data_IF_974334346797
#
_entry.id   IF_974334346797
#
_cell.length_a   1.000
_cell.length_b   1.000
_cell.length_c   1.000
_cell.angle_alpha   90.00
_cell.angle_beta   90.00
_cell.angle_gamma   90.00
#
_symmetry.space_group_name_H-M   'P 1'
#
loop_
_entity.id
_entity.type
_entity.pdbx_description
1 polymer ?
#
# COMPACT_ATOMS: atom_id res chain seq x y z
N UNK A 1 -2.92 23.03 -15.69
CA UNK A 1 -2.99 21.43 -15.54
C UNK A 1 -2.54 20.91 -14.64
N UNK A 2 -2.01 21.44 -13.65
CA UNK A 2 -2.00 21.06 -11.99
C UNK A 2 -3.39 20.13 -11.78
N UNK A 3 -4.20 20.40 -11.56
CA UNK A 3 -5.36 19.37 -11.09
C UNK A 3 -6.09 18.11 -11.62
N UNK A 4 -5.41 17.58 -12.61
CA UNK A 4 -6.13 16.39 -12.94
C UNK A 4 -5.45 14.89 -12.36
N UNK A 5 -4.36 15.29 -11.58
CA UNK A 5 -4.29 14.33 -10.68
C UNK A 5 -4.01 14.44 -9.27
N UNK A 6 -4.59 15.73 -9.16
CA UNK A 6 -5.34 15.55 -7.76
C UNK A 6 -6.61 15.13 -7.18
N UNK A 7 -7.09 14.70 -8.06
CA UNK A 7 -8.45 13.61 -8.30
C UNK A 7 -8.20 12.75 -7.83
N UNK A 8 -7.15 12.12 -8.50
CA UNK A 8 -6.35 10.47 -8.13
C UNK A 8 -5.84 10.63 -6.65
N UNK A 9 -5.84 11.81 -6.18
CA UNK A 9 -4.79 11.74 -4.68
C UNK A 9 -5.98 11.77 -3.53
N UNK A 10 -7.31 12.36 -4.04
CA UNK A 10 -8.05 11.91 -3.23
C UNK A 10 -9.03 10.84 -3.00
N UNK A 11 -9.06 10.32 -4.77
CA UNK A 11 -9.56 8.85 -4.47
C UNK A 11 -8.48 7.89 -3.54
N UNK A 12 -7.58 8.23 -3.79
CA UNK A 12 -6.14 7.29 -3.29
C UNK A 12 -6.50 7.45 -1.83
N UNK A 13 -6.89 8.58 -1.08
CA UNK A 13 -7.04 8.53 0.43
C UNK A 13 -8.37 7.86 0.47
N UNK A 14 -9.23 7.88 -0.15
CA UNK A 14 -10.31 7.32 0.33
C UNK A 14 -10.66 5.64 0.13
N UNK A 15 -9.72 4.88 -0.97
CA UNK A 15 -9.20 3.81 -1.06
C UNK A 15 -8.41 2.93 0.36
N UNK A 16 -7.73 4.00 0.42
CA UNK A 16 -6.75 3.40 1.78
C UNK A 16 -8.12 3.77 3.05
N UNK A 17 -8.58 4.92 3.48
CA UNK A 17 -9.39 4.93 4.22
C UNK A 17 -10.73 3.12 4.42
N UNK A 18 -11.30 2.76 2.98
CA UNK A 18 -12.16 2.09 2.84
C UNK A 18 -10.89 0.49 3.32
N UNK A 19 -9.75 0.63 2.71
CA UNK A 19 -8.88 -0.86 2.87
C UNK A 19 -8.73 -0.73 4.73
N UNK A 20 -7.95 0.16 5.40
CA UNK A 20 -8.45 0.22 6.60
C UNK A 20 -9.31 -0.34 7.18
N UNK A 21 -10.64 -0.15 6.63
CA UNK A 21 -11.54 -0.35 7.82
C UNK A 21 -11.68 -2.16 7.41
N UNK A 22 -11.42 -2.63 6.11
CA UNK A 22 -11.94 -3.83 5.57
C UNK A 22 -11.07 -4.51 6.58
N UNK A 23 -9.69 -4.58 6.90
CA UNK A 23 -8.45 -4.96 7.05
C UNK A 23 -8.83 -4.97 8.82
N UNK A 24 -9.28 -4.25 9.22
CA UNK A 24 -9.97 -4.06 10.68
C UNK A 24 -10.90 -5.29 11.03
N UNK A 25 -11.72 -4.64 9.96
CA UNK A 25 -13.44 -6.11 10.58
C UNK A 25 -12.98 -6.98 10.08
N UNK A 26 -11.31 -7.75 9.28
CA UNK A 26 -11.43 -9.03 9.24
C UNK A 26 -10.68 -9.32 10.59
N UNK A 27 -9.72 -8.57 11.17
CA UNK A 27 -9.16 -8.58 13.06
C UNK A 27 -10.42 -9.34 13.60
N UNK A 28 -11.52 -8.20 13.56
CA UNK A 28 -12.40 -8.27 14.53
C UNK A 28 -13.32 -9.52 14.33
N UNK A 29 -13.34 -9.49 13.43
CA UNK A 29 -13.67 -11.30 13.45
C UNK A 29 -13.29 -12.32 13.17
N UNK A 30 -11.97 -12.38 13.13
CA UNK A 30 -10.92 -13.15 13.83
C UNK A 30 -11.06 -13.21 15.35
N UNK A 31 -11.17 -12.02 15.95
CA UNK A 31 -11.23 -12.03 17.63
C UNK A 31 -12.26 -12.30 17.88
N UNK A 32 -13.61 -12.82 17.35
CA UNK A 32 -14.64 -13.35 18.00
C UNK A 32 -14.61 -14.80 17.73
N UNK A 33 -14.40 -15.55 17.12
CA UNK A 33 -13.44 -16.38 17.17
C UNK A 33 -12.53 -17.21 18.13
N UNK A 34 -11.83 -16.40 18.19
CA UNK A 34 -10.80 -16.45 19.35
C UNK A 34 -11.38 -16.13 20.68
N UNK A 35 -12.41 -15.41 20.90
CA UNK A 35 -12.76 -15.38 21.83
C UNK A 35 -13.52 -16.54 22.44
N UNK A 36 -14.11 -16.96 21.42
CA UNK A 36 -15.08 -18.74 21.90
C UNK A 36 -14.37 -19.48 22.39
N UNK A 37 -13.06 -19.64 21.73
CA UNK A 37 -11.78 -20.32 21.98
C UNK A 37 -11.15 -20.10 23.56
N UNK A 38 -11.31 -18.98 24.00
CA UNK A 38 -10.79 -18.35 25.04
C UNK A 38 -11.85 -18.92 26.27
N UNK A 39 -13.55 -18.57 26.11
CA UNK A 39 -14.06 -18.79 26.83
C UNK A 39 -14.56 -20.44 27.18
N UNK A 40 -13.86 -20.81 26.06
CA UNK A 40 -13.80 -22.77 26.66
C UNK A 40 -12.85 -22.84 27.69
N UNK A 41 -12.02 -22.05 27.89
CA UNK A 41 -11.19 -22.21 29.00
C UNK A 41 -11.39 -21.82 30.64
N UNK A 42 -12.64 -20.99 30.35
CA UNK A 42 -12.96 -20.20 31.56
C UNK A 42 -12.91 -21.81 33.39
N UNK A 43 -12.69 -21.23 33.86
CA UNK A 43 -12.66 -22.22 35.14
C UNK A 43 -11.72 -23.37 35.28
N UNK A 44 -10.64 -23.30 34.03
CA UNK A 44 -9.64 -24.02 33.90
C UNK A 44 -7.73 -23.49 34.32
N UNK A 45 -8.35 -22.60 35.74
CA UNK A 45 -6.87 -22.17 35.81
C UNK A 45 -6.06 -23.22 36.84
N UNK A 46 -6.79 -23.91 37.17
CA UNK A 46 -6.33 -25.17 38.98
C UNK A 46 -5.82 -26.36 37.67
N UNK A 47 -5.22 -26.40 36.58
CA UNK A 47 -5.60 -27.54 36.17
C UNK A 47 -3.68 -28.50 36.05
N UNK A 48 -3.60 -29.20 35.92
CA UNK A 48 -2.08 -29.99 35.82
C UNK A 48 -1.39 -29.77 34.80
N UNK A 49 0.54 -29.75 34.96
CA UNK A 49 1.01 -28.89 33.87
C UNK A 49 1.00 -29.63 32.30
N UNK A 50 0.41 -30.72 32.25
CA UNK A 50 0.08 -31.38 31.40
C UNK A 50 -0.64 -31.10 30.33
N UNK A 51 -1.79 -30.70 31.31
CA UNK A 51 -3.51 -30.40 30.88
C UNK A 51 -2.97 -28.75 30.36
N UNK A 52 -2.22 -28.22 30.94
CA UNK A 52 -2.34 -26.77 30.71
C UNK A 52 -1.57 -26.51 29.25
N UNK A 53 -0.45 -27.52 29.12
CA UNK A 53 0.15 -27.81 28.09
C UNK A 53 -0.63 -28.06 26.83
N UNK A 54 -1.71 -29.05 27.00
CA UNK A 54 -2.63 -29.14 26.20
C UNK A 54 -3.69 -28.48 25.56
N UNK A 55 -4.37 -27.34 26.69
CA UNK A 55 -4.70 -26.11 26.51
C UNK A 55 -4.36 -25.05 25.64
N UNK A 56 -3.03 -25.14 26.09
CA UNK A 56 -1.95 -23.48 25.41
C UNK A 56 -1.92 -23.55 24.15
N UNK A 57 -1.34 -24.98 24.08
CA UNK A 57 -1.47 -25.17 23.01
C UNK A 57 -2.36 -25.23 21.39
N UNK A 58 -3.74 -26.09 22.11
CA UNK A 58 -4.90 -25.94 20.89
C UNK A 58 -5.37 -24.26 20.88
N UNK A 59 -5.29 -23.62 22.04
CA UNK A 59 -5.75 -22.23 21.85
C UNK A 59 -4.97 -21.41 21.17
N UNK A 60 -3.20 -21.69 20.87
CA UNK A 60 -1.88 -21.40 20.34
C UNK A 60 -2.58 -21.59 18.67
N UNK A 61 -2.97 -22.59 18.46
CA UNK A 61 -2.98 -23.74 16.65
C UNK A 61 -4.77 -22.60 16.35
N UNK A 62 -5.51 -22.52 17.08
CA UNK A 62 -6.61 -21.97 17.10
C UNK A 62 -6.51 -20.18 16.69
N UNK A 63 -5.65 -19.43 17.42
CA UNK A 63 -5.36 -17.81 17.18
C UNK A 63 -4.90 -18.35 16.07
N UNK A 64 -3.49 -19.03 15.92
CA UNK A 64 -2.69 -19.11 14.53
C UNK A 64 -3.75 -19.46 13.41
N UNK A 65 -4.75 -20.23 13.50
CA UNK A 65 -5.50 -20.55 11.86
C UNK A 65 -6.37 -19.33 11.58
N UNK A 66 -6.89 -18.72 12.77
CA UNK A 66 -7.52 -17.38 12.83
C UNK A 66 -6.52 -16.22 12.02
N UNK A 67 -5.44 -16.21 12.00
CA UNK A 67 -4.36 -15.35 11.97
C UNK A 67 -4.17 -15.35 10.42
N UNK A 68 -3.92 -16.74 10.08
CA UNK A 68 -4.14 -17.06 8.11
C UNK A 68 -5.50 -16.58 7.72
N UNK A 69 -6.43 -16.74 8.17
CA UNK A 69 -7.51 -16.35 7.49
C UNK A 69 -7.48 -15.01 7.62
N UNK A 70 -7.19 -14.20 8.49
CA UNK A 70 -7.02 -12.48 8.37
C UNK A 70 -5.66 -12.18 7.08
N UNK A 71 -4.75 -13.56 7.44
CA UNK A 71 -3.68 -12.68 6.02
C UNK A 71 -4.33 -12.71 4.86
N UNK A 72 -4.90 -14.17 4.57
CA UNK A 72 -5.53 -14.18 3.09
C UNK A 72 -6.18 -13.36 3.19
N UNK A 73 -7.23 -12.99 3.76
CA UNK A 73 -7.85 -11.75 3.73
C UNK A 73 -7.56 -10.53 3.55
N UNK A 74 -6.35 -10.08 3.95
CA UNK A 74 -5.38 -9.04 3.81
C UNK A 74 -4.90 -9.39 2.36
N UNK A 75 -4.62 -10.01 2.04
CA UNK A 75 -3.97 -10.33 1.09
C UNK A 75 -4.70 -9.46 -0.18
N UNK A 76 -6.10 -10.26 -0.32
CA UNK A 76 -7.17 -10.27 -1.01
C UNK A 76 -7.41 -8.48 -1.38
N UNK A 77 -7.84 -8.25 -0.04
CA UNK A 77 -7.79 -6.88 -0.13
C UNK A 77 -7.05 -5.92 -0.37
N UNK A 78 -5.38 -6.20 -0.19
CA UNK A 78 -4.75 -5.12 -1.27
C UNK A 78 -4.49 -5.66 -2.39
N UNK A 79 -5.26 -6.82 -2.89
CA UNK A 79 -4.69 -6.82 -4.93
C UNK A 79 -5.87 -6.09 -5.35
N UNK A 80 -7.24 -6.31 -4.73
CA UNK A 80 -8.27 -5.45 -5.00
C UNK A 80 -7.68 -4.12 -5.34
N UNK A 81 -7.41 -3.41 -3.99
CA UNK A 81 -7.52 -2.02 -3.98
C UNK A 81 -5.85 -1.35 -5.09
N UNK A 82 -5.38 -2.09 -4.77
CA UNK A 82 -3.92 -2.06 -5.78
C UNK A 82 -4.75 -1.76 -7.22
N UNK A 83 -5.70 -2.53 -7.92
CA UNK A 83 -6.26 -2.52 -8.63
C UNK A 83 -7.18 -1.86 -9.33
N UNK A 84 -7.85 -0.83 -8.12
CA UNK A 84 -8.31 -0.27 -8.26
C UNK A 84 -8.17 1.11 -8.55
N UNK A 85 -6.82 1.05 -7.35
CA UNK A 85 -6.01 2.24 -7.43
C UNK A 85 -5.41 2.61 -9.15
N UNK A 86 -4.69 1.64 -9.92
CA UNK A 86 -4.76 1.65 -11.34
C UNK A 86 -5.38 2.22 -12.16
N UNK A 87 -7.01 1.77 -11.74
CA UNK A 87 -7.78 2.00 -12.93
C UNK A 87 -8.41 3.02 -12.94
N UNK A 88 -8.11 3.78 -11.85
CA UNK A 88 -8.63 5.62 -11.10
C UNK A 88 -6.89 6.44 -11.96
N UNK A 89 -5.93 5.97 -11.75
CA UNK A 89 -5.14 6.54 -12.67
C UNK A 89 -5.24 6.69 -14.09
N UNK A 90 -5.26 5.22 -14.83
CA UNK A 90 -6.01 5.02 -15.95
C UNK A 90 -6.79 5.91 -16.85
N UNK A 91 -7.61 5.99 -15.78
CA UNK A 91 -9.20 7.13 -16.25
C UNK A 91 -8.93 8.61 -16.31
N UNK A 92 -8.12 9.18 -15.37
CA UNK A 92 -7.25 10.07 -15.33
C UNK A 92 -6.38 10.45 -16.33
N UNK A 93 -5.23 10.02 -16.93
CA UNK A 93 -4.25 9.51 -17.87
C UNK A 93 -5.99 10.32 -19.33
N UNK A 94 -6.95 8.93 -19.47
CA UNK A 94 -7.52 8.79 -20.45
C UNK A 94 -8.29 10.78 -20.88
N UNK A 95 -8.56 10.93 -19.65
CA UNK A 95 -9.48 12.60 -19.11
C UNK A 95 -8.26 13.77 -19.65
N UNK A 96 -7.38 13.44 -19.36
CA UNK A 96 -5.85 14.46 -19.39
C UNK A 96 -5.76 14.15 -20.90
N UNK A 97 -5.51 13.01 -21.50
CA UNK A 97 -5.69 13.06 -23.34
C UNK A 97 -6.72 13.53 -23.85
N UNK A 98 -7.75 13.61 -23.60
CA UNK A 98 -8.89 14.09 -24.19
C UNK A 98 -8.75 15.42 -24.37
N UNK A 99 -8.73 15.93 -23.11
CA UNK A 99 -8.31 17.50 -22.79
C UNK A 99 -7.56 18.43 -23.48
N UNK A 100 -6.52 17.30 -23.90
CA UNK A 100 -5.60 18.20 -24.77
C UNK A 100 -5.42 17.82 -26.10
N UNK A 101 -6.98 16.87 -26.50
CA UNK A 101 -7.56 16.73 -27.92
C UNK A 101 -6.66 15.64 -28.47
N UNK A 102 -6.00 14.61 -27.39
CA UNK A 102 -5.33 13.13 -28.15
C UNK A 102 -6.56 12.45 -27.16
N UNK A 103 -7.34 12.15 -28.75
CA UNK A 103 -8.47 10.83 -28.30
C UNK A 103 -7.37 8.97 -28.30
N UNK A 104 -6.34 8.99 -27.19
CA UNK A 104 -5.98 7.88 -27.15
C UNK A 104 -6.67 7.62 -26.32
N UNK A 105 -6.65 6.28 -26.02
CA UNK A 105 -7.69 5.04 -25.20
C UNK A 105 -6.64 4.52 -24.52
N UNK A 106 -6.51 4.54 -23.12
CA UNK A 106 -6.25 3.86 -21.98
C UNK A 106 -6.41 2.54 -21.80
N UNK A 107 -5.96 1.77 -22.49
CA UNK A 107 -6.04 0.13 -21.83
C UNK A 107 -5.97 -0.71 -20.34
N UNK A 108 -7.31 0.00 -19.79
CA UNK A 108 -6.97 0.21 -18.11
C UNK A 108 -6.97 -1.26 -17.40
N UNK A 109 -7.70 -1.65 -18.29
CA UNK A 109 -6.99 -3.58 -17.74
C UNK A 109 -6.00 -4.11 -18.25
N UNK A 110 -5.03 -3.82 -18.70
CA UNK A 110 -3.91 -4.30 -18.72
C UNK A 110 -2.45 -3.29 -17.96
N UNK A 111 -3.48 -2.09 -17.87
CA UNK A 111 -1.96 -1.42 -17.01
C UNK A 111 -3.00 -1.84 -15.52
N UNK A 112 -4.05 -2.30 -14.96
CA UNK A 112 -4.19 -2.82 -13.45
C UNK A 112 -3.40 -4.27 -13.99
N UNK A 113 -3.64 -4.89 -14.64
CA UNK A 113 -3.05 -6.39 -14.31
C UNK A 113 -1.29 -6.08 -14.26
N UNK A 114 -0.30 -5.25 -15.03
CA UNK A 114 0.52 -5.03 -15.49
C UNK A 114 1.06 -4.56 -13.99
N UNK A 115 0.44 -3.15 -13.51
CA UNK A 115 0.66 -2.80 -11.79
C UNK A 115 0.54 -3.51 -10.57
N UNK A 116 -0.54 -4.41 -10.66
CA UNK A 116 -1.07 -5.46 -9.74
C UNK A 116 0.57 -6.80 -9.67
N UNK A 117 0.62 -7.05 -10.80
CA UNK A 117 1.50 -8.31 -11.48
C UNK A 117 2.71 -7.26 -10.74
N UNK A 118 3.63 -6.01 -10.98
CA UNK A 118 4.64 -5.68 -10.65
C UNK A 118 4.79 -6.01 -9.32
N UNK A 119 3.51 -5.49 -8.13
CA UNK A 119 3.76 -4.94 -6.75
C UNK A 119 3.71 -6.21 -6.37
N UNK A 120 2.87 -7.26 -6.39
CA UNK A 120 3.04 -8.25 -5.95
C UNK A 120 4.23 -9.04 -5.83
N UNK A 121 4.57 -9.44 -7.47
CA UNK A 121 6.34 -9.92 -7.26
C UNK A 121 7.15 -9.66 -6.64
N UNK A 122 6.97 -8.26 -6.86
CA UNK A 122 7.93 -7.37 -5.79
C UNK A 122 9.24 -6.87 -7.37
N UNK A 123 8.72 -7.17 -8.09
CA UNK A 123 9.38 -6.18 -9.35
C UNK A 123 9.88 -5.08 -9.17
N UNK A 124 8.74 -3.85 -8.46
CA UNK A 124 8.83 -2.53 -7.86
C UNK A 124 9.45 -2.25 -6.88
N UNK A 125 10.39 -3.50 -6.27
CA UNK A 125 11.68 -3.35 -5.54
C UNK A 125 12.54 -4.57 -5.73
N UNK A 126 13.00 -4.36 -6.75
CA UNK A 126 14.06 -4.94 -7.56
C UNK A 126 14.11 -6.77 -7.24
N UNK A 127 13.17 -6.72 -6.72
CA UNK A 127 12.74 -8.15 -5.78
C UNK A 127 13.05 -8.68 -4.91
N UNK A 128 13.48 -7.39 -3.85
CA UNK A 128 13.55 -8.14 -2.50
C UNK A 128 12.56 -8.28 -1.45
N UNK A 129 11.48 -7.77 -1.74
CA UNK A 129 10.21 -8.50 -0.95
C UNK A 129 9.13 -8.50 -2.08
N UNK A 130 8.10 -9.64 -1.73
CA UNK A 130 7.04 -9.75 -2.24
C UNK A 130 5.63 -9.13 -1.13
N UNK A 131 4.63 -9.07 -1.72
CA UNK A 131 3.48 -9.22 -1.41
C UNK A 131 3.37 -10.04 -0.03
N UNK A 132 3.25 -11.22 -0.33
CA UNK A 132 3.12 -12.56 -0.07
C UNK A 132 4.29 -13.08 1.07
N UNK A 133 5.52 -12.30 0.59
CA UNK A 133 6.52 -12.69 1.94
C UNK A 133 6.74 -11.62 3.04
N UNK A 134 6.02 -10.29 2.75
CA UNK A 134 5.91 -9.41 3.61
C UNK A 134 4.45 -9.50 4.93
N UNK A 135 3.48 -10.42 4.31
CA UNK A 135 2.78 -10.60 4.95
C UNK A 135 2.95 -12.50 5.84
N UNK A 136 3.86 -13.16 5.32
CA UNK A 136 4.52 -14.08 6.28
C UNK A 136 5.54 -13.48 7.03
N UNK A 137 6.24 -12.95 6.90
CA UNK A 137 7.05 -11.89 7.88
C UNK A 137 6.30 -11.10 9.16
N UNK A 138 4.83 -10.88 8.53
CA UNK A 138 4.17 -10.17 9.84
C UNK A 138 3.45 -11.48 10.43
N UNK A 139 3.01 -12.04 9.95
CA UNK A 139 2.14 -13.51 10.67
C UNK A 139 3.97 -14.26 11.97
N UNK A 140 5.46 -14.54 11.33
CA UNK A 140 6.13 -15.17 11.88
C UNK A 140 6.22 -14.43 13.40
N UNK A 141 6.22 -13.33 13.38
CA UNK A 141 6.52 -11.79 14.08
C UNK A 141 5.53 -12.02 14.89
N UNK A 142 4.15 -12.12 14.76
CA UNK A 142 2.75 -12.75 15.46
C UNK A 142 3.26 -13.87 16.25
N UNK A 143 3.06 -15.10 15.83
CA UNK A 143 3.71 -16.00 16.52
C UNK A 143 4.83 -16.12 17.42
N UNK A 144 6.28 -15.46 17.27
CA UNK A 144 7.07 -15.32 18.11
C UNK A 144 5.99 -14.18 19.26
N UNK A 145 5.53 -13.33 19.10
CA UNK A 145 5.16 -12.65 20.40
C UNK A 145 3.92 -13.54 21.50
N UNK A 146 3.44 -14.30 20.57
CA UNK A 146 2.28 -14.99 21.15
C UNK A 146 3.12 -16.36 22.38
N UNK A 147 4.29 -16.76 21.31
CA UNK A 147 4.62 -17.54 22.81
C UNK A 147 6.10 -16.64 23.74
N UNK A 148 6.35 -15.39 23.41
CA UNK A 148 6.34 -15.00 24.56
C UNK A 148 5.39 -14.59 25.61
N UNK A 149 4.33 -14.53 25.12
CA UNK A 149 3.51 -13.84 26.20
C UNK A 149 2.64 -15.46 26.86
N UNK A 150 2.91 -16.28 26.23
CA UNK A 150 2.61 -17.78 27.13
C UNK A 150 3.75 -17.81 28.02
N UNK A 151 5.40 -17.87 27.54
CA UNK A 151 6.25 -17.91 28.47
C UNK A 151 6.23 -16.90 30.00
N UNK A 152 6.36 -15.49 29.48
CA UNK A 152 6.19 -15.03 30.59
C UNK A 152 5.03 -14.89 31.49
N UNK A 153 3.93 -15.74 31.23
CA UNK A 153 2.63 -15.58 32.05
C UNK A 153 2.89 -17.00 32.61
N UNK A 154 3.74 -18.03 32.02
CA UNK A 154 3.92 -19.25 33.02
C UNK A 154 4.79 -19.10 34.21
N UNK A 155 5.56 -18.22 33.31
CA UNK A 155 6.85 -17.42 34.64
C UNK A 155 6.40 -16.73 35.74
N UNK A 156 4.99 -15.89 35.91
CA UNK A 156 4.56 -15.27 36.79
C UNK A 156 3.26 -16.23 37.20
N UNK A 157 3.22 -17.63 37.42
CA UNK A 157 2.45 -18.69 37.67
C UNK A 157 0.86 -18.56 37.71
N UNK A 158 0.58 -17.56 36.29
CA UNK A 158 -1.24 -17.72 35.82
C UNK A 158 -1.50 -18.81 35.43
N UNK A 159 -2.67 -18.90 35.52
CA UNK A 159 -3.30 -19.87 35.23
C UNK A 159 -3.62 -19.84 33.33
N UNK A 160 -4.36 -21.22 33.53
CA UNK A 160 -4.55 -21.06 32.03
C UNK A 160 -5.54 -19.70 31.40
N UNK A 161 -6.78 -19.96 31.77
CA UNK A 161 -7.86 -18.84 31.58
C UNK A 161 -7.13 -17.99 31.45
N UNK A 162 -6.12 -16.93 32.35
CA UNK A 162 -5.76 -15.74 32.57
C UNK A 162 -4.38 -15.34 31.56
N UNK A 163 -3.93 -16.56 31.35
CA UNK A 163 -2.73 -16.31 29.83
C UNK A 163 -3.81 -16.48 28.78
N UNK A 164 -4.85 -17.52 28.31
CA UNK A 164 -5.99 -16.95 27.39
C UNK A 164 -6.38 -15.34 27.42
N UNK A 165 -6.68 -15.21 28.15
CA UNK A 165 -7.62 -13.07 28.40
C UNK A 165 -5.96 -12.43 28.01
N UNK A 166 -5.05 -12.42 27.89
CA UNK A 166 -4.11 -11.93 27.32
C UNK A 166 -3.61 -12.22 26.70
N UNK A 167 -3.96 -13.11 26.05
CA UNK A 167 -3.48 -13.59 23.92
C UNK A 167 -4.88 -12.96 24.02
N UNK A 168 -6.23 -13.25 24.07
CA UNK A 168 -7.53 -12.49 23.46
C UNK A 168 -7.47 -10.90 23.43
N UNK A 169 -6.44 -10.43 24.31
CA UNK A 169 -6.45 -8.99 24.29
C UNK A 169 -4.97 -8.73 23.14
N UNK A 170 -4.36 -9.23 23.49
CA UNK A 170 -3.08 -9.04 22.36
C UNK A 170 -3.38 -9.28 21.00
N UNK A 171 -4.68 -10.02 20.53
CA UNK A 171 -4.80 -9.99 19.12
C UNK A 171 -6.38 -9.40 19.12
N UNK A 172 -6.71 -8.01 20.26
CA UNK A 172 -7.71 -7.51 20.06
C UNK A 172 -7.03 -6.41 19.20
N UNK A 173 -7.89 -5.64 17.73
CA UNK A 173 -7.25 -4.78 17.57
C UNK A 173 -7.56 -3.37 17.77
N UNK A 174 -8.71 -3.06 18.87
CA UNK A 174 -8.91 -2.30 19.66
C UNK A 174 -7.97 -1.75 21.14
N UNK A 175 -7.87 -3.31 21.44
CA UNK A 175 -7.04 -2.79 22.59
C UNK A 175 -5.59 -1.48 22.53
N UNK A 176 -5.52 -0.95 23.55
CA UNK A 176 -4.58 -0.17 23.58
C UNK A 176 -3.21 -1.25 24.15
N UNK A 177 -2.50 -1.11 23.72
CA UNK A 177 -0.77 -1.44 24.14
C UNK A 177 -0.56 -0.63 25.12
N UNK A 178 -0.21 -0.76 26.32
CA UNK A 178 0.12 0.46 27.47
C UNK A 178 1.47 0.47 27.74
N UNK A 179 2.30 1.26 28.62
CA UNK A 179 3.49 1.10 28.34
C UNK A 179 4.55 0.05 28.82
N UNK A 180 3.52 -0.43 30.31
CA UNK A 180 3.96 -1.88 31.17
C UNK A 180 4.08 -2.64 29.56
N UNK A 181 2.99 -3.60 28.79
CA UNK A 181 3.00 -3.98 27.84
C UNK A 181 4.28 -3.70 26.86
N UNK A 182 4.52 -2.91 26.20
CA UNK A 182 5.53 -2.39 25.44
C UNK A 182 7.00 -2.13 26.00
N UNK A 183 7.04 -2.36 27.58
CA UNK A 183 7.99 -2.43 28.44
C UNK A 183 8.70 -3.97 28.94
N UNK A 184 7.92 -4.89 28.53
CA UNK A 184 7.68 -5.94 28.55
C UNK A 184 8.20 -6.89 27.24
N UNK A 185 7.37 -6.22 26.00
CA UNK A 185 7.72 -6.88 24.69
C UNK A 185 8.01 -5.51 23.87
N UNK A 186 9.38 -4.76 23.82
CA UNK A 186 9.16 -3.93 22.90
C UNK A 186 9.09 -4.06 21.28
N UNK A 187 8.65 -3.38 21.62
CA UNK A 187 7.69 -3.26 20.00
C UNK A 187 6.57 -3.18 19.68
N UNK A 188 5.75 -4.16 20.59
CA UNK A 188 4.35 -4.17 21.04
C UNK A 188 3.68 -3.23 21.57
N UNK A 189 4.36 -1.77 21.24
CA UNK A 189 3.01 -1.20 21.51
C UNK A 189 2.07 -0.60 20.22
N UNK A 190 1.81 -0.85 19.35
CA UNK A 190 1.32 -1.29 18.20
C UNK A 190 -0.18 -1.68 18.10
N UNK A 191 -0.97 -1.56 17.40
CA UNK A 191 -2.32 -2.65 17.39
C UNK A 191 -1.98 -3.89 16.82
N UNK A 192 -2.18 -5.02 16.66
CA UNK A 192 -2.22 -6.47 16.03
C UNK A 192 -2.22 -6.10 14.56
N UNK A 193 -2.95 -5.18 13.97
CA UNK A 193 -3.55 -4.95 12.98
C UNK A 193 -2.33 -3.75 11.73
N UNK A 194 -1.71 -2.80 12.83
CA UNK A 194 -1.05 -2.47 12.38
C UNK A 194 -0.32 -2.35 11.50
N UNK A 195 0.64 -3.20 11.56
CA UNK A 195 1.73 -3.40 10.32
C UNK A 195 0.69 -3.76 9.22
N UNK A 196 -0.43 -4.52 8.74
CA UNK A 196 -1.41 -4.88 7.60
C UNK A 196 -1.74 -4.00 7.28
N UNK A 197 -2.05 -2.97 8.07
CA UNK A 197 -2.61 -1.62 7.74
C UNK A 197 -1.31 -0.30 6.77
N UNK A 198 -0.32 -0.52 7.15
CA UNK A 198 1.33 -0.17 7.05
C UNK A 198 1.30 -0.40 5.66
N UNK A 199 1.21 -2.10 5.36
CA UNK A 199 1.29 -2.54 4.28
C UNK A 199 0.50 -1.89 2.84
N UNK A 200 -0.64 -2.24 3.63
CA UNK A 200 -2.00 -2.01 2.55
C UNK A 200 -1.63 -0.44 1.81
N UNK A 201 -1.48 0.85 3.19
CA UNK A 201 -1.42 2.08 2.40
C UNK A 201 -0.22 2.26 1.66
N UNK A 202 1.16 1.44 1.81
CA UNK A 202 2.18 1.49 1.17
C UNK A 202 1.89 0.73 -0.20
N UNK A 203 1.42 -0.31 -0.15
CA UNK A 203 1.29 -0.85 -1.65
C UNK A 203 0.27 -0.11 -2.76
N UNK A 204 -1.06 0.10 -2.18
CA UNK A 204 -2.29 1.63 -2.69
C UNK A 204 -0.73 2.75 -2.89
N UNK A 205 -0.19 3.41 -2.44
CA UNK A 205 0.77 4.15 -2.85
C UNK A 205 1.73 4.15 -4.04
N UNK A 206 2.20 3.06 -4.12
CA UNK A 206 3.15 2.22 -5.05
C UNK A 206 2.38 1.96 -6.19
N UNK A 207 1.28 1.63 -6.07
CA UNK A 207 0.19 1.71 -7.27
C UNK A 207 -0.25 2.86 -7.97
N UNK A 208 -0.50 3.50 -7.11
CA UNK A 208 -0.74 5.09 -7.80
C UNK A 208 0.54 5.57 -8.59
N UNK A 209 1.73 5.16 -7.79
CA UNK A 209 2.72 5.84 -8.51
C UNK A 209 3.45 5.17 -9.91
N UNK A 210 3.22 3.90 -9.93
CA UNK A 210 3.86 2.69 -10.92
C UNK A 210 2.86 3.20 -11.66
N UNK A 211 1.29 3.33 -11.77
CA UNK A 211 0.19 3.61 -12.59
C UNK A 211 1.03 4.90 -13.16
N UNK A 212 0.72 5.96 -12.45
CA UNK A 212 1.32 7.23 -12.87
C UNK A 212 1.99 7.47 -13.63
N UNK A 213 3.72 6.46 -13.47
CA UNK A 213 4.76 6.49 -14.15
C UNK A 213 4.55 5.94 -15.28
N UNK A 214 4.12 4.63 -15.57
CA UNK A 214 3.81 3.78 -16.51
C UNK A 214 2.77 4.36 -17.66
N UNK A 215 1.46 5.32 -17.16
CA UNK A 215 0.89 5.80 -18.30
C UNK A 215 1.75 7.11 -19.11
N UNK A 216 2.10 7.31 -18.83
CA UNK A 216 2.60 8.78 -18.56
C UNK A 216 4.27 9.08 -19.10
N UNK A 217 5.32 7.73 -19.02
CA UNK A 217 6.55 8.09 -19.17
C UNK A 217 7.02 8.30 -20.85
N UNK A 218 6.07 8.22 -21.58
CA UNK A 218 6.33 7.91 -23.05
C UNK A 218 5.98 8.79 -23.88
N UNK A 219 4.88 9.79 -22.75
CA UNK A 219 4.18 10.92 -22.98
C UNK A 219 5.09 12.22 -23.56
N UNK A 220 5.39 12.45 -25.34
CA UNK A 220 6.19 13.53 -25.52
C UNK A 220 5.73 14.86 -25.17
N UNK A 221 4.77 15.40 -24.73
CA UNK A 221 4.69 16.77 -23.68
C UNK A 221 4.93 16.83 -22.23
N UNK A 222 5.64 15.61 -21.57
CA UNK A 222 6.05 15.64 -20.14
C UNK A 222 7.48 15.49 -20.30
N UNK A 223 8.36 16.60 -20.19
CA UNK A 223 9.69 16.56 -19.95
C UNK A 223 10.00 15.44 -18.11
N UNK A 224 9.45 15.96 -17.69
CA UNK A 224 10.12 15.67 -15.93
C UNK A 224 8.29 15.43 -14.71
N UNK A 225 8.89 15.29 -13.75
CA UNK A 225 7.83 15.33 -13.11
C UNK A 225 8.39 15.67 -11.41
N UNK A 226 7.52 16.54 -10.93
CA UNK A 226 7.33 16.96 -9.90
C UNK A 226 7.00 16.57 -8.66
N UNK A 227 7.92 16.15 -7.70
CA UNK A 227 7.70 14.94 -6.23
C UNK A 227 6.79 16.61 -5.49
N UNK A 228 5.74 16.02 -4.90
CA UNK A 228 4.72 17.00 -4.08
C UNK A 228 4.52 16.08 -2.74
N UNK A 229 4.84 16.65 -1.64
CA UNK A 229 4.76 16.52 -0.59
C UNK A 229 3.23 16.26 -0.08
N UNK A 230 2.37 15.48 0.82
CA UNK A 230 1.05 15.36 1.10
C UNK A 230 0.65 16.86 2.01
N UNK A 231 1.15 17.58 2.35
CA UNK A 231 0.91 19.33 2.52
C UNK A 231 0.53 18.97 4.27
N UNK A 232 0.56 17.57 4.95
CA UNK A 232 0.40 17.32 6.44
C UNK A 232 1.43 17.83 6.99
N UNK A 233 1.12 18.41 8.26
CA UNK A 233 2.14 18.56 9.54
C UNK A 233 3.21 17.09 10.11
N UNK A 234 2.74 16.04 9.25
CA UNK A 234 3.46 14.86 8.96
C UNK A 234 4.53 13.99 8.03
N UNK A 235 4.83 15.20 7.35
CA UNK A 235 5.87 15.19 6.42
C UNK A 235 7.01 14.84 6.73
N UNK A 236 7.38 13.75 6.60
CA UNK A 236 9.01 13.19 6.99
C UNK A 236 9.98 14.25 6.58
N UNK A 237 11.48 13.99 6.88
CA UNK A 237 12.57 15.06 6.36
C UNK A 237 12.55 14.51 4.95
N UNK A 238 12.75 13.21 4.49
CA UNK A 238 13.11 12.86 3.40
C UNK A 238 12.44 13.00 2.48
N UNK A 239 11.10 13.10 2.30
CA UNK A 239 9.55 13.60 1.27
C UNK A 239 10.20 15.32 1.36
N UNK A 240 10.57 16.06 2.38
CA UNK A 240 10.69 18.04 2.64
C UNK A 240 11.91 17.53 1.67
N UNK A 241 13.17 17.04 1.93
CA UNK A 241 14.12 17.21 0.98
C UNK A 241 13.80 16.77 0.08
N UNK A 242 13.55 16.12 -0.92
CA UNK A 242 13.07 15.61 -2.14
C UNK A 242 12.27 16.67 -3.18
N UNK A 243 11.34 17.04 -2.55
CA UNK A 243 10.63 18.36 -2.46
C UNK A 243 11.33 19.49 -3.12
N UNK A 244 12.15 20.32 -1.96
CA UNK A 244 13.15 21.04 -1.85
C UNK A 244 14.02 21.13 -2.95
N UNK A 245 15.12 20.08 -3.04
CA UNK A 245 16.31 20.09 -3.63
C UNK A 245 16.37 19.95 -4.64
N UNK A 246 17.03 20.96 -5.54
CA UNK A 246 17.12 20.58 -6.99
C UNK A 246 18.60 19.53 -7.03
N UNK A 247 17.92 18.24 -7.23
CA UNK A 247 19.23 16.96 -7.37
C UNK A 247 19.26 16.96 -8.83
N UNK A 248 18.42 17.28 -9.97
CA UNK A 248 19.35 17.22 -11.16
C UNK A 248 19.29 18.46 -12.06
N UNK A 249 19.04 19.40 -11.90
CA UNK A 249 19.95 20.60 -12.27
C UNK A 249 18.01 21.29 -13.20
N UNK A 250 16.99 20.64 -12.52
CA UNK A 250 15.55 21.16 -13.50
C UNK A 250 14.61 21.93 -12.66
N UNK A 251 15.52 22.26 -10.98
CA UNK A 251 14.63 23.03 -10.40
C UNK A 251 14.27 22.01 -9.28
N UNK A 252 13.84 22.79 -7.77
CA UNK A 252 13.39 22.14 -6.49
C UNK A 252 12.50 20.96 -6.94
N UNK A 253 12.98 19.73 -6.69
CA UNK A 253 11.83 18.50 -6.51
C UNK A 253 11.45 17.93 -7.76
N UNK A 254 12.49 18.53 -8.79
CA UNK A 254 11.50 18.07 -10.45
C UNK A 254 12.61 16.63 -10.76
N UNK A 255 12.48 15.74 -10.92
CA UNK A 255 13.04 14.43 -11.52
C UNK A 255 12.54 14.24 -12.54
N UNK A 256 14.14 13.73 -13.59
CA UNK A 256 13.91 13.19 -15.10
C UNK A 256 12.65 12.00 -14.89
N UNK A 257 11.84 11.72 -15.79
CA UNK A 257 10.92 10.77 -16.10
C UNK A 257 10.99 9.40 -15.63
N UNK A 258 12.69 9.13 -15.63
CA UNK A 258 13.34 7.34 -15.47
C UNK A 258 13.83 7.39 -14.16
N UNK A 259 14.03 8.30 -13.45
CA UNK A 259 14.28 8.52 -11.89
C UNK A 259 13.46 9.33 -10.75
N UNK A 260 12.12 9.31 -11.15
CA UNK A 260 11.49 9.40 -9.88
C UNK A 260 11.74 8.14 -8.67
N UNK A 261 11.82 8.80 -7.67
CA UNK A 261 12.33 7.38 -6.57
C UNK A 261 10.81 7.28 -6.19
N UNK A 262 10.88 5.90 -5.84
CA UNK A 262 9.63 5.34 -5.30
C UNK A 262 9.48 6.26 -3.45
N UNK A 263 7.58 6.19 -3.30
CA UNK A 263 7.94 6.83 -2.28
C UNK A 263 7.95 5.84 -1.03
N UNK A 264 8.22 6.04 -0.01
CA UNK A 264 8.56 5.59 1.60
C UNK A 264 7.68 4.61 1.64
N UNK A 265 7.64 3.90 2.91
CA UNK A 265 6.69 3.14 3.43
C UNK A 265 5.27 4.26 4.60
N UNK A 266 4.21 4.13 4.02
CA UNK A 266 3.37 4.83 4.32
C UNK A 266 2.98 6.03 3.75
N UNK A 267 4.11 6.51 2.90
CA UNK A 267 3.68 7.97 2.37
C UNK A 267 2.75 8.18 1.47
N UNK A 268 2.28 9.39 1.55
CA UNK A 268 1.33 9.71 0.20
C UNK A 268 1.53 10.98 -0.24
N UNK A 269 2.58 11.28 -0.64
CA UNK A 269 3.45 12.14 -1.65
C UNK A 269 2.50 12.09 -2.96
N UNK A 270 2.32 12.85 -4.01
CA UNK A 270 2.00 12.99 -5.07
C UNK A 270 2.94 13.25 -5.80
N UNK A 271 2.54 13.49 -7.18
CA UNK A 271 3.44 13.62 -8.57
C UNK A 271 2.66 14.69 -9.41
N UNK A 272 3.22 15.39 -10.12
CA UNK A 272 2.75 16.62 -11.13
C UNK A 272 3.92 16.45 -12.46
N UNK A 273 2.91 16.61 -13.85
CA UNK A 273 3.56 16.42 -14.44
C UNK A 273 4.12 17.57 -15.20
N UNK A 274 5.93 17.98 -15.41
CA UNK A 274 6.39 18.88 -16.11
C UNK A 274 6.00 19.24 -17.54
N UNK A 275 5.59 19.78 -18.12
CA UNK A 275 5.14 19.77 -19.49
C UNK A 275 6.42 20.62 -20.11
N UNK A 276 6.64 20.14 -21.41
CA UNK A 276 7.44 20.11 -22.02
C UNK A 276 7.45 21.21 -23.00
N UNK A 277 5.92 21.85 -23.00
CA UNK A 277 5.26 22.63 -24.11
C UNK A 277 4.32 23.48 -23.42
N UNK A 278 4.24 24.40 -23.86
CA UNK A 278 2.82 25.10 -23.23
C UNK A 278 1.39 24.24 -24.13
N UNK A 279 0.36 24.89 -23.83
CA UNK A 279 -0.89 24.28 -24.19
C UNK A 279 -1.09 24.99 -25.47
N UNK A 280 -1.15 25.84 -25.78
CA UNK A 280 -0.81 26.07 -27.33
C UNK A 280 -0.32 25.22 -28.31
N UNK A 281 1.23 25.10 -28.25
CA UNK A 281 2.33 24.40 -28.95
C UNK A 281 1.98 23.16 -28.57
N UNK A 282 1.32 22.35 -28.00
CA UNK A 282 0.81 20.89 -27.55
C UNK A 282 -0.80 21.11 -28.27
N UNK A 283 -1.12 21.98 -28.74
CA UNK A 283 -2.52 21.64 -29.51
C UNK A 283 -2.12 21.98 -31.21
N UNK A 284 -1.18 22.92 -31.35
CA UNK A 284 -0.25 22.59 -32.50
C UNK A 284 0.02 21.38 -33.05
N UNK A 285 0.80 20.90 -32.07
CA UNK A 285 1.41 19.24 -32.64
C UNK A 285 0.59 18.27 -32.61
N UNK A 286 -0.86 18.10 -31.78
CA UNK A 286 -1.90 17.14 -32.04
C UNK A 286 -2.27 17.53 -33.40
N UNK A 287 -2.56 18.77 -34.13
CA UNK A 287 -3.15 19.34 -35.08
C UNK A 287 -2.35 18.62 -36.37
N UNK A 288 -1.19 19.11 -35.98
CA UNK A 288 -0.38 18.61 -37.44
C UNK A 288 -0.22 16.87 -37.24
N UNK A 289 -0.25 16.34 -36.12
CA UNK A 289 -0.30 15.09 -36.52
C UNK A 289 -1.98 14.32 -37.35
N UNK A 290 -2.51 14.53 -36.66
CA UNK A 290 -3.85 14.34 -37.04
C UNK A 290 -4.23 14.64 -39.14
N UNK A 291 -3.31 15.65 -39.10
CA UNK A 291 -3.22 16.33 -40.64
C UNK A 291 -2.33 15.34 -41.69
N UNK A 292 -1.24 14.74 -40.99
CA UNK A 292 -0.17 14.19 -41.34
C UNK A 292 1.26 15.01 -41.75
N UNK A 293 0.83 16.32 -40.92
CA UNK A 293 2.27 17.65 -41.48
C UNK A 293 2.80 17.80 -39.63
N UNK A 294 3.47 19.30 -39.85
CA UNK A 294 4.77 18.96 -38.80
C UNK A 294 6.09 18.22 -38.72
N UNK A 295 6.54 18.10 -37.67
CA UNK A 295 7.41 17.91 -37.49
C UNK A 295 7.74 16.16 -36.94
N UNK A 296 8.02 15.28 -38.18
CA UNK A 296 8.36 13.77 -38.21
C UNK A 296 8.42 12.87 -36.98
N UNK A 297 9.58 13.66 -36.41
CA UNK A 297 9.90 13.12 -34.63
C UNK A 297 8.57 13.15 -34.32
N UNK A 298 8.25 14.61 -33.78
CA UNK A 298 6.78 14.77 -32.85
C UNK A 298 5.83 13.76 -32.94
N UNK A 299 5.27 13.61 -34.45
CA UNK A 299 4.43 12.29 -35.20
C UNK A 299 4.69 11.05 -34.43
N UNK A 300 5.83 10.73 -34.94
CA UNK A 300 6.40 9.70 -34.15
C UNK A 300 6.26 9.15 -32.94
N UNK A 301 6.65 10.04 -31.68
CA UNK A 301 6.38 10.20 -30.41
C UNK A 301 5.28 10.13 -29.73
N UNK A 302 4.26 10.61 -30.61
CA UNK A 302 2.86 10.44 -30.46
C UNK A 302 2.07 9.25 -30.61
N UNK A 303 2.81 8.84 -31.98
CA UNK A 303 2.26 7.36 -32.56
C UNK A 303 2.99 6.57 -31.32
N UNK A 304 3.85 6.55 -30.61
CA UNK A 304 4.33 5.24 -30.14
C UNK A 304 3.78 5.68 -28.45
N UNK A 305 3.71 6.80 -28.31
CA UNK A 305 2.57 7.29 -27.18
C UNK A 305 0.93 6.31 -27.19
N UNK A 306 0.49 6.59 -28.15
CA UNK A 306 -0.83 5.94 -28.41
C UNK A 306 -0.94 4.45 -28.69
N UNK A 307 -0.12 3.77 -29.18
CA UNK A 307 0.38 2.89 -29.49
C UNK A 307 0.56 2.05 -28.19
N UNK A 308 1.24 2.92 -26.92
CA UNK A 308 1.77 2.34 -25.94
C UNK A 308 0.54 2.23 -24.67
N UNK A 309 -0.31 2.98 -24.66
CA UNK A 309 -1.53 3.05 -24.11
C UNK A 309 -2.68 2.30 -24.51
N UNK A 310 -2.38 1.93 -26.09
CA UNK A 310 -3.61 0.82 -26.21
C UNK A 310 -2.96 -0.42 -26.01
N UNK A 311 -1.57 -0.83 -25.79
CA UNK A 311 -0.92 -2.02 -25.67
C UNK A 311 -0.52 -2.54 -24.64
N UNK A 312 -0.37 -1.62 -22.95
CA UNK A 312 0.07 -1.94 -21.80
C UNK A 312 0.23 -3.59 -21.67
#
# INVERSE_FOLDING_TARGET
>A
MSNLFAYSQVRRSRIVRQQQKQIKKAYEEALKEITKSVDKLYGKNDVSSSMRRVYLNKLKDDIQNQMNIVDGKTENIIKDNIGLMAEEVARNTQMYNSKIGLNAIVNSTSLKHRVVTNIITGKVYDGKFTLSSSIWGDNKRRLNEINRIIARDILQNKGVYDIAKDLERFVNPRARKDYDWSKMFPGSRRKIDYNAQRLARTMVSHAYQQAFVESTINNPFISAYKWITSGSNRVCPICIDRESTDQFGLGPGIFPKDRLPLDHPNGMCTFECVMAMNDEEIGEAIADWYLGEGDETMNDMIDRYVNDLKNF
#
